data_IF_976193173105
#
_entry.id   IF_976193173105
#
_cell.length_a   1.000
_cell.length_b   1.000
_cell.length_c   1.000
_cell.angle_alpha   90.00
_cell.angle_beta   90.00
_cell.angle_gamma   90.00
#
_symmetry.space_group_name_H-M   'P 1'
#
loop_
_entity.id
_entity.type
_entity.pdbx_description
1 polymer ?
#
# COMPACT_ATOMS: atom_id res chain seq x y z
N UNK A 1 -11.66 -3.77 22.66
CA UNK A 1 -12.27 -4.91 21.48
C UNK A 1 -11.05 -5.95 21.57
N UNK A 2 -11.46 -7.01 21.66
CA UNK A 2 -10.36 -8.27 21.88
C UNK A 2 -11.21 -9.19 21.48
N UNK A 3 -10.14 -9.89 20.86
CA UNK A 3 -10.61 -11.24 20.00
C UNK A 3 -9.17 -11.94 20.78
N UNK A 4 -10.13 -13.20 20.84
CA UNK A 4 -8.75 -14.78 20.95
C UNK A 4 -7.80 -15.07 20.14
N UNK A 5 -6.85 -15.19 21.05
CA UNK A 5 -5.73 -15.16 20.54
C UNK A 5 -6.08 -16.51 19.47
N UNK A 6 -5.85 -16.44 18.10
CA UNK A 6 -5.34 -17.26 17.10
C UNK A 6 -7.24 -17.09 16.36
N UNK A 7 -7.85 -16.48 16.89
CA UNK A 7 -9.22 -16.03 15.96
C UNK A 7 -9.16 -14.77 15.18
N UNK A 8 -10.40 -14.67 14.30
CA UNK A 8 -10.63 -13.15 14.05
C UNK A 8 -11.51 -12.75 13.76
N UNK A 9 -12.24 -12.09 13.74
CA UNK A 9 -13.47 -11.42 13.38
C UNK A 9 -13.69 -10.74 11.93
N UNK A 10 -15.10 -11.85 11.30
CA UNK A 10 -15.27 -11.37 9.91
C UNK A 10 -16.17 -9.79 9.38
N UNK A 11 -15.71 -8.80 9.01
CA UNK A 11 -17.04 -7.88 8.81
C UNK A 11 -17.27 -7.12 9.77
N UNK A 12 -16.62 -6.62 10.89
CA UNK A 12 -16.05 -5.97 11.76
C UNK A 12 -16.42 -4.14 11.37
N UNK A 13 -17.09 -3.57 11.87
CA UNK A 13 -16.78 -2.06 11.74
C UNK A 13 -15.80 -1.21 12.00
N UNK A 14 -15.20 -0.12 11.65
CA UNK A 14 -13.93 0.60 12.11
C UNK A 14 -14.33 1.11 13.22
N UNK A 15 -15.47 1.69 13.68
CA UNK A 15 -15.75 1.95 14.86
C UNK A 15 -16.21 1.13 16.37
N UNK A 16 -15.63 0.27 15.32
CA UNK A 16 -16.44 -1.21 16.65
C UNK A 16 -17.86 -1.99 16.88
N UNK A 17 -17.94 -1.48 15.51
CA UNK A 17 -19.63 -2.48 15.52
C UNK A 17 -19.52 -3.85 15.18
N UNK A 18 -20.20 -4.84 15.46
CA UNK A 18 -20.25 -5.85 15.72
C UNK A 18 -19.61 -6.57 13.96
N UNK A 19 -18.76 -7.50 13.86
CA UNK A 19 -18.66 -8.81 12.74
C UNK A 19 -19.87 -9.43 12.74
N UNK A 20 -19.85 -10.29 11.41
CA UNK A 20 -21.01 -11.15 11.26
C UNK A 20 -20.56 -12.55 11.86
N UNK A 21 -19.44 -12.85 11.87
CA UNK A 21 -18.87 -13.46 12.67
C UNK A 21 -17.60 -13.89 12.93
N UNK A 22 -17.10 -15.23 14.07
CA UNK A 22 -15.67 -15.27 14.30
C UNK A 22 -15.39 -16.57 13.78
N UNK A 23 -13.99 -17.04 13.31
CA UNK A 23 -13.48 -17.82 12.54
C UNK A 23 -11.76 -17.99 13.36
N UNK A 24 -11.32 -18.89 12.84
CA UNK A 24 -9.88 -19.37 13.39
C UNK A 24 -9.05 -18.46 12.50
N UNK A 25 -8.14 -17.63 12.72
CA UNK A 25 -7.24 -17.28 11.73
C UNK A 25 -6.84 -17.97 10.72
N UNK A 26 -6.93 -17.39 9.28
CA UNK A 26 -6.60 -18.39 8.37
C UNK A 26 -4.87 -17.86 7.80
N UNK A 27 -4.17 -18.32 7.12
CA UNK A 27 -3.35 -18.10 6.61
C UNK A 27 -3.31 -17.14 5.94
N UNK A 28 -2.00 -16.41 5.61
CA UNK A 28 -2.27 -15.13 4.29
C UNK A 28 -2.88 -15.06 3.29
N UNK A 29 -2.58 -16.78 2.35
CA UNK A 29 -3.32 -17.04 1.25
C UNK A 29 -5.10 -17.46 1.75
N UNK A 30 -5.45 -17.84 2.48
CA UNK A 30 -7.06 -17.98 3.18
C UNK A 30 -7.53 -17.19 3.51
N UNK A 31 -6.66 -15.68 3.68
CA UNK A 31 -7.28 -14.25 4.32
C UNK A 31 -7.96 -13.91 2.71
N UNK A 32 -6.55 -14.29 1.83
CA UNK A 32 -6.44 -13.12 0.70
C UNK A 32 -7.83 -14.11 0.07
N UNK A 33 -7.80 -15.27 -0.29
CA UNK A 33 -8.89 -16.06 -0.72
C UNK A 33 -10.64 -15.85 -0.70
N UNK A 34 -10.60 -15.40 0.87
CA UNK A 34 -11.91 -15.33 1.56
C UNK A 34 -12.14 -13.72 1.51
N UNK A 35 -11.61 -13.04 1.41
CA UNK A 35 -11.54 -11.62 0.87
C UNK A 35 -12.29 -11.60 -0.67
N UNK A 36 -11.49 -11.44 -1.30
CA UNK A 36 -11.70 -12.13 -2.94
C UNK A 36 -12.76 -12.75 -3.06
N UNK A 37 -13.21 -13.69 -2.68
CA UNK A 37 -14.21 -14.56 -2.60
C UNK A 37 -15.71 -13.92 -2.39
N UNK A 38 -15.94 -13.11 -0.95
CA UNK A 38 -17.02 -12.31 -0.36
C UNK A 38 -17.31 -10.94 -1.27
N UNK A 39 -16.19 -10.45 -1.72
CA UNK A 39 -16.11 -9.20 -2.81
C UNK A 39 -16.85 -9.66 -4.05
N UNK A 40 -16.60 -10.82 -4.81
CA UNK A 40 -17.15 -11.19 -6.30
C UNK A 40 -18.03 -12.01 -6.00
N UNK A 41 -18.67 -12.00 -4.70
CA UNK A 41 -20.08 -12.91 -4.95
C UNK A 41 -21.06 -11.75 -4.41
N UNK A 42 -20.50 -10.26 -4.28
CA UNK A 42 -21.51 -9.46 -4.34
C UNK A 42 -20.95 -8.21 -5.64
N UNK A 43 -20.84 -8.20 -6.82
CA UNK A 43 -20.83 -7.58 -7.84
C UNK A 43 -21.58 -7.13 -8.25
N UNK A 44 -20.97 -5.46 -8.32
CA UNK A 44 -22.66 -4.73 -8.93
C UNK A 44 -23.02 -5.29 -9.99
N UNK A 45 -24.41 -4.64 -10.32
CA UNK A 45 -24.86 -5.68 -11.31
C UNK A 45 -24.54 -4.48 -12.62
N UNK A 46 -24.26 -3.25 -12.63
CA UNK A 46 -23.72 -2.88 -13.79
C UNK A 46 -22.65 -2.99 -14.23
N UNK A 47 -21.53 -3.76 -13.77
CA UNK A 47 -20.32 -4.30 -14.11
C UNK A 47 -20.46 -5.46 -15.03
N UNK A 48 -21.36 -6.21 -14.81
CA UNK A 48 -22.16 -7.60 -15.77
C UNK A 48 -20.74 -8.76 -15.91
N UNK A 49 -20.30 -8.31 -16.87
CA UNK A 49 -19.22 -9.70 -17.19
C UNK A 49 -17.80 -9.18 -16.24
N UNK A 50 -17.41 -10.06 -15.25
CA UNK A 50 -16.09 -9.46 -14.58
C UNK A 50 -14.76 -9.75 -15.16
N UNK A 51 -15.00 -10.63 -16.44
CA UNK A 51 -13.69 -11.16 -17.00
C UNK A 51 -13.29 -9.83 -18.29
N UNK A 52 -12.08 -9.41 -17.97
CA UNK A 52 -11.88 -8.25 -18.79
C UNK A 52 -12.28 -6.49 -18.07
N UNK A 53 -12.96 -6.93 -17.06
CA UNK A 53 -13.57 -5.36 -16.05
C UNK A 53 -12.29 -5.01 -15.43
N UNK A 54 -11.93 -3.71 -15.29
CA UNK A 54 -11.18 -3.19 -14.93
C UNK A 54 -11.06 -2.61 -12.99
N UNK A 55 -10.56 -3.20 -12.21
CA UNK A 55 -10.64 -2.58 -10.57
C UNK A 55 -9.12 -2.03 -10.28
N UNK A 56 -9.42 -0.97 -9.40
CA UNK A 56 -8.60 -0.53 -8.41
C UNK A 56 -9.24 -1.51 -7.40
N UNK A 57 -7.79 -1.53 -6.55
CA UNK A 57 -7.60 -2.68 -5.62
C UNK A 57 -7.08 -1.84 -4.19
N UNK A 58 -7.71 -1.05 -3.07
CA UNK A 58 -7.22 -0.83 -2.00
C UNK A 58 -7.18 -1.95 -0.87
N UNK A 59 -5.75 -2.30 -0.34
CA UNK A 59 -5.89 -2.88 0.94
C UNK A 59 -5.03 -2.16 1.65
N UNK A 60 -5.86 -2.13 2.82
CA UNK A 60 -5.91 -1.30 3.94
C UNK A 60 -5.65 -1.62 5.01
N UNK A 61 -4.05 -1.42 5.89
CA UNK A 61 -3.97 -2.19 7.04
C UNK A 61 -4.57 -0.73 8.14
N UNK A 62 -5.14 -1.22 9.27
CA UNK A 62 -5.77 -1.14 10.24
C UNK A 62 -4.96 -0.31 11.40
N UNK A 63 -3.92 -0.22 11.43
CA UNK A 63 -2.96 0.47 12.29
C UNK A 63 -2.16 -0.58 13.06
N UNK A 64 -1.82 -2.06 13.39
CA UNK A 64 -1.10 -3.58 13.75
C UNK A 64 -0.45 -4.04 12.62
N UNK A 65 -1.14 -4.46 11.57
CA UNK A 65 -0.69 -4.98 10.70
C UNK A 65 0.83 -4.44 9.93
N UNK A 66 2.13 -4.75 9.52
CA UNK A 66 2.47 -4.28 8.79
C UNK A 66 2.41 -4.19 7.70
N UNK A 67 3.50 -3.36 6.96
CA UNK A 67 3.56 -3.91 5.28
C UNK A 67 3.97 -4.82 4.65
N UNK A 68 4.58 -5.67 5.34
CA UNK A 68 5.24 -6.67 4.81
C UNK A 68 4.07 -7.66 4.90
N UNK A 69 3.27 -7.60 5.95
CA UNK A 69 2.12 -8.40 5.91
C UNK A 69 1.02 -8.29 4.90
N UNK A 70 1.08 -7.20 4.68
CA UNK A 70 -0.07 -6.65 3.77
C UNK A 70 0.52 -6.96 2.31
N UNK A 71 1.71 -7.08 1.91
CA UNK A 71 2.26 -7.50 0.74
C UNK A 71 1.71 -8.35 0.07
N UNK A 72 2.63 -9.84 2.07
CA UNK A 72 2.24 -10.99 1.44
C UNK A 72 0.51 -11.05 0.93
N UNK A 73 0.15 -10.66 1.75
CA UNK A 73 -1.61 -10.76 1.32
C UNK A 73 -1.82 -10.67 0.04
N UNK A 74 -1.98 -8.98 -0.29
CA UNK A 74 -1.83 -8.50 -1.66
C UNK A 74 -1.29 -8.93 -2.88
N UNK A 75 -0.01 -10.20 -3.01
CA UNK A 75 0.18 -11.01 -3.43
C UNK A 75 -0.68 -11.41 -3.88
N UNK A 76 -1.07 -12.77 -3.14
CA UNK A 76 -2.45 -13.67 -3.32
C UNK A 76 -3.29 -13.03 -3.72
N UNK A 77 -4.08 -11.79 -3.82
CA UNK A 77 -5.30 -11.02 -4.48
C UNK A 77 -4.77 -10.64 -5.62
N UNK A 78 -3.60 -10.15 -6.19
CA UNK A 78 -3.17 -9.78 -7.15
C UNK A 78 -3.21 -11.56 -8.07
N UNK A 79 -3.01 -12.29 -7.54
CA UNK A 79 -2.58 -13.80 -8.57
C UNK A 79 -4.57 -14.09 -8.33
N UNK A 80 -5.55 -13.96 -7.52
CA UNK A 80 -6.67 -14.28 -7.70
C UNK A 80 -7.47 -13.56 -8.75
N UNK A 81 -7.57 -11.94 -8.56
CA UNK A 81 -8.02 -11.10 -9.63
C UNK A 81 -7.58 -11.60 -10.95
N UNK A 82 -5.96 -11.78 -11.24
CA UNK A 82 -5.62 -11.63 -12.15
C UNK A 82 -6.16 -13.10 -12.98
N UNK A 83 -6.79 -13.94 -12.28
CA UNK A 83 -6.81 -15.40 -12.69
C UNK A 83 -8.46 -15.46 -12.93
N UNK A 84 -9.02 -14.45 -12.56
CA UNK A 84 -10.82 -14.06 -13.01
C UNK A 84 -10.53 -13.20 -13.98
N UNK A 85 -9.47 -12.95 -14.79
CA UNK A 85 -9.44 -11.94 -15.93
C UNK A 85 -9.92 -10.46 -15.82
N UNK A 86 -9.76 -10.22 -14.33
CA UNK A 86 -9.77 -8.92 -13.97
C UNK A 86 -8.54 -8.18 -14.36
N UNK A 87 -8.35 -6.97 -14.61
CA UNK A 87 -7.22 -6.27 -14.97
C UNK A 87 -6.96 -4.82 -13.40
N UNK A 88 -6.29 -4.80 -13.09
CA UNK A 88 -5.72 -4.16 -12.08
C UNK A 88 -5.24 -2.73 -12.32
N UNK A 89 -5.34 -1.54 -11.74
CA UNK A 89 -5.29 -0.88 -12.13
C UNK A 89 -4.62 0.44 -11.18
N UNK A 90 -3.51 0.45 -10.99
CA UNK A 90 -2.58 1.48 -9.82
C UNK A 90 -3.22 0.81 -8.25
N UNK A 91 -2.84 -0.26 -7.71
CA UNK A 91 -3.01 -1.08 -6.32
C UNK A 91 -2.94 -0.14 -5.18
N UNK A 92 -3.20 0.38 -4.28
CA UNK A 92 -2.90 0.88 -3.34
C UNK A 92 -2.65 -0.29 -1.71
N UNK A 93 -1.80 -0.61 -1.81
CA UNK A 93 -1.32 -1.20 -0.33
C UNK A 93 -0.70 -0.27 0.75
N UNK A 94 -1.63 0.25 1.64
CA UNK A 94 -1.25 1.11 2.69
C UNK A 94 -2.33 1.27 4.01
N UNK A 95 -1.94 1.70 4.72
CA UNK A 95 -2.19 2.12 6.13
C UNK A 95 -3.47 3.56 5.64
N UNK A 96 -4.59 3.39 5.22
CA UNK A 96 -5.11 4.83 4.90
C UNK A 96 -6.18 5.18 5.68
N UNK A 97 -6.68 4.07 6.36
CA UNK A 97 -7.74 4.76 7.50
C UNK A 97 -7.46 3.63 8.49
N UNK A 98 -7.17 3.34 9.73
CA UNK A 98 -6.80 2.74 11.18
C UNK A 98 -7.68 3.38 12.29
N UNK A 99 -7.59 2.10 13.36
CA UNK A 99 -8.63 2.38 14.47
C UNK A 99 -7.62 1.48 15.23
N UNK A 100 -6.36 2.92 15.96
CA UNK A 100 -5.55 2.55 16.82
C UNK A 100 -4.54 1.63 16.21
N UNK A 101 -4.67 0.56 17.32
CA UNK A 101 -3.88 -0.29 17.62
C UNK A 101 -4.05 -1.60 16.71
N UNK A 102 -5.71 -1.58 15.99
CA UNK A 102 -5.98 -2.41 15.43
C UNK A 102 -5.13 -3.33 14.77
N UNK A 103 -4.92 -4.71 14.76
CA UNK A 103 -4.91 -5.79 13.98
C UNK A 103 -5.52 -6.27 13.14
N UNK A 104 -5.83 -5.96 12.11
CA UNK A 104 -6.90 -6.00 10.85
C UNK A 104 -6.48 -5.45 9.88
N UNK A 105 -7.02 -5.99 8.21
CA UNK A 105 -6.86 -5.33 7.47
C UNK A 105 -8.33 -5.24 6.91
N UNK A 106 -8.88 -4.02 5.60
CA UNK A 106 -9.68 -4.46 4.91
C UNK A 106 -9.34 -4.67 2.89
N UNK A 107 -10.14 -5.13 2.47
CA UNK A 107 -9.83 -5.15 1.22
C UNK A 107 -11.42 -4.24 0.23
N UNK A 108 -10.82 -3.24 -0.15
CA UNK A 108 -11.58 -2.68 -1.45
C UNK A 108 -11.62 -2.96 -2.89
N UNK A 109 -12.52 -3.04 -3.39
CA UNK A 109 -12.65 -3.37 -4.49
C UNK A 109 -13.72 -1.91 -5.49
N UNK A 110 -12.68 -1.02 -6.40
CA UNK A 110 -13.46 -0.38 -6.83
C UNK A 110 -13.51 -0.76 -8.72
N UNK A 111 -14.67 -0.96 -9.01
CA UNK A 111 -15.24 -0.81 -10.45
C UNK A 111 -15.10 0.29 -11.43
N UNK A 112 -13.80 0.65 -12.80
CA UNK A 112 -14.30 1.18 -13.28
C UNK A 112 -14.38 0.91 -14.80
N UNK A 113 -14.86 2.70 -14.94
CA UNK A 113 -15.20 2.52 -16.16
C UNK A 113 -13.89 3.77 -16.75
N UNK A 114 -14.24 4.15 -18.09
CA UNK A 114 -13.17 5.12 -18.58
C UNK A 114 -12.60 6.12 -17.91
N UNK A 115 -13.74 7.08 -17.54
CA UNK A 115 -13.89 8.59 -16.73
C UNK A 115 -13.52 7.94 -15.06
N UNK A 116 -13.50 7.06 -14.37
CA UNK A 116 -13.08 7.00 -13.09
C UNK A 116 -11.66 6.04 -13.08
N UNK A 117 -11.03 5.25 -13.98
CA UNK A 117 -9.80 5.14 -14.35
C UNK A 117 -9.17 6.29 -14.58
N UNK A 118 -9.40 7.52 -15.80
CA UNK A 118 -8.43 8.65 -16.01
C UNK A 118 -8.30 9.14 -14.39
N UNK A 119 -9.44 9.35 -13.75
CA UNK A 119 -9.35 9.68 -12.36
C UNK A 119 -8.32 9.41 -11.51
N UNK A 120 -8.55 7.96 -11.60
CA UNK A 120 -8.24 7.06 -10.45
C UNK A 120 -6.45 7.26 -10.54
N UNK A 121 -6.09 7.03 -11.60
CA UNK A 121 -4.67 7.65 -12.10
C UNK A 121 -3.71 8.70 -11.83
N UNK A 122 -4.61 9.79 -11.62
CA UNK A 122 -4.02 11.03 -11.50
C UNK A 122 -3.24 11.61 -10.61
N UNK A 123 -1.74 11.81 -10.62
CA UNK A 123 -1.17 12.13 -9.30
C UNK A 123 -1.53 12.94 -8.10
N UNK A 124 -1.33 12.56 -6.86
CA UNK A 124 -2.12 13.01 -6.02
C UNK A 124 -0.75 13.18 -5.00
N UNK A 125 -1.23 14.57 -3.98
CA UNK A 125 0.00 15.06 -3.41
C UNK A 125 -0.75 15.68 -2.11
N UNK A 126 -1.01 15.39 -1.06
CA UNK A 126 -1.62 15.71 0.11
C UNK A 126 -1.00 15.18 1.53
N UNK A 127 -1.19 15.50 2.39
CA UNK A 127 0.02 15.36 3.66
C UNK A 127 0.05 13.58 4.24
N UNK A 128 -1.57 12.58 3.57
CA UNK A 128 -1.71 11.67 3.89
C UNK A 128 -1.72 10.35 2.90
N UNK A 129 -1.44 11.29 1.91
CA UNK A 129 -1.14 10.21 0.21
C UNK A 129 -0.74 10.84 -0.82
N UNK A 130 -0.03 10.15 -1.32
CA UNK A 130 0.84 10.58 -2.16
C UNK A 130 1.13 9.62 -3.31
N UNK A 131 0.34 9.68 -4.43
CA UNK A 131 0.64 9.51 -5.82
C UNK A 131 1.28 10.27 -7.08
N UNK A 132 2.44 9.46 -7.24
CA UNK A 132 3.39 9.76 -8.79
C UNK A 132 2.73 9.84 -9.88
N UNK A 133 3.14 10.13 -10.77
CA UNK A 133 2.85 10.16 -12.16
C UNK A 133 3.53 8.79 -13.23
N UNK A 134 2.37 7.67 -11.98
CA UNK A 134 3.26 6.52 -12.83
C UNK A 134 3.28 6.89 -14.28
N UNK A 135 2.05 6.56 -15.32
CA UNK A 135 2.86 7.04 -16.56
C UNK A 135 3.34 7.42 -17.45
N UNK A 136 3.85 8.40 -16.54
CA UNK A 136 5.20 9.14 -17.11
C UNK A 136 6.29 8.42 -17.18
N UNK A 137 6.72 8.30 -15.50
CA UNK A 137 7.78 7.51 -14.87
C UNK A 137 8.34 6.47 -15.68
N UNK A 138 7.49 5.97 -16.37
CA UNK A 138 7.99 4.11 -16.66
C UNK A 138 8.60 4.34 -18.32
N UNK A 139 8.10 5.57 -19.04
CA UNK A 139 8.56 5.54 -20.34
C UNK A 139 9.61 6.96 -20.02
N UNK A 140 9.81 7.72 -19.04
CA UNK A 140 11.39 8.28 -19.21
C UNK A 140 12.67 7.87 -18.31
N UNK A 141 11.95 6.68 -17.62
CA UNK A 141 13.28 5.83 -16.80
C UNK A 141 13.73 4.90 -17.86
N UNK A 142 13.53 4.74 -19.01
CA UNK A 142 14.05 4.38 -19.95
C UNK A 142 14.72 5.44 -21.36
N UNK A 143 14.59 6.50 -20.92
CA UNK A 143 15.25 7.08 -21.64
C UNK A 143 16.14 8.45 -21.15
N UNK A 144 15.75 8.50 -20.15
CA UNK A 144 16.50 9.08 -19.79
C UNK A 144 17.22 9.23 -17.97
N UNK A 145 17.44 8.16 -17.76
CA UNK A 145 18.51 7.98 -15.93
C UNK A 145 19.38 9.17 -15.82
N UNK A 146 20.19 9.45 -16.58
CA UNK A 146 21.37 10.35 -16.87
C UNK A 146 20.53 12.11 -16.93
N UNK A 147 19.43 12.14 -17.63
CA UNK A 147 18.81 13.59 -16.91
C UNK A 147 18.02 13.37 -15.74
N UNK A 148 17.37 12.86 -15.05
CA UNK A 148 16.71 13.15 -13.80
C UNK A 148 18.20 13.41 -13.06
N UNK A 149 18.87 12.35 -12.98
CA UNK A 149 20.27 12.63 -12.06
C UNK A 149 20.95 13.98 -12.28
N UNK A 150 20.99 14.56 -13.13
CA UNK A 150 21.58 16.03 -13.26
C UNK A 150 20.66 16.87 -13.13
N UNK A 151 18.85 16.88 -12.99
CA UNK A 151 17.82 17.65 -12.66
C UNK A 151 18.11 17.75 -10.77
N UNK A 152 18.41 16.35 -10.28
CA UNK A 152 18.37 16.40 -9.25
C UNK A 152 19.57 17.00 -8.14
N UNK A 153 20.83 17.00 -8.98
CA UNK A 153 21.90 17.49 -8.81
C UNK A 153 22.00 18.95 -9.17
N UNK A 154 21.12 19.44 -9.83
CA UNK A 154 20.89 20.58 -9.88
C UNK A 154 20.39 21.06 -8.95
N UNK A 155 19.13 20.76 -8.55
CA UNK A 155 18.16 20.87 -7.77
C UNK A 155 18.59 21.30 -6.34
N UNK A 156 19.69 20.30 -5.80
CA UNK A 156 20.69 20.44 -4.67
C UNK A 156 21.72 21.38 -4.76
N UNK A 157 22.12 22.12 -5.96
CA UNK A 157 22.87 23.03 -5.73
C UNK A 157 22.21 24.45 -5.64
N UNK A 158 20.47 24.58 -6.00
CA UNK A 158 20.28 25.91 -6.28
C UNK A 158 19.53 26.39 -5.06
N UNK A 159 19.10 25.37 -3.73
CA UNK A 159 18.27 25.31 -3.07
C UNK A 159 18.66 26.33 -2.18
N UNK A 160 17.65 27.26 -1.33
CA UNK A 160 17.82 28.63 -0.39
C UNK A 160 18.97 27.90 0.97
N UNK A 161 19.19 29.05 0.67
CA UNK A 161 20.50 28.77 2.64
C UNK A 161 19.81 28.02 3.21
N UNK A 162 18.40 28.11 3.73
CA UNK A 162 17.95 27.33 4.72
C UNK A 162 17.84 25.77 4.18
N UNK A 163 17.43 25.96 2.76
CA UNK A 163 17.32 24.12 2.37
C UNK A 163 18.75 23.84 2.69
N UNK A 164 19.60 24.28 2.67
CA UNK A 164 21.05 23.73 2.48
C UNK A 164 21.50 23.29 3.62
N UNK A 165 21.41 24.31 4.71
CA UNK A 165 21.37 24.29 6.39
C UNK A 165 20.27 23.13 6.89
N UNK A 166 19.48 22.91 6.40
CA UNK A 166 18.34 21.73 7.02
C UNK A 166 19.22 20.48 5.99
N UNK A 167 19.54 20.30 5.17
CA UNK A 167 20.01 19.26 4.51
C UNK A 167 21.06 18.89 5.09
N UNK A 168 22.23 19.46 5.81
CA UNK A 168 23.07 19.23 6.06
C UNK A 168 23.28 18.72 7.72
N UNK A 169 22.15 19.35 7.77
CA UNK A 169 21.59 18.62 9.95
C UNK A 169 20.91 17.33 9.45
N UNK A 170 20.36 16.96 8.25
CA UNK A 170 19.87 15.64 7.98
C UNK A 170 21.34 15.03 7.73
N UNK A 171 21.84 15.35 6.76
CA UNK A 171 23.15 14.45 6.67
C UNK A 171 24.42 14.01 7.65
N UNK A 172 24.17 14.90 8.68
CA UNK A 172 24.80 14.70 9.88
C UNK A 172 24.34 13.64 10.44
N UNK A 173 23.10 14.06 10.84
CA UNK A 173 22.20 12.81 11.55
C UNK A 173 22.18 11.34 11.09
N UNK A 174 22.11 11.66 9.53
CA UNK A 174 22.45 10.14 8.72
C UNK A 174 23.86 9.35 9.17
N UNK A 175 24.65 10.88 9.15
CA UNK A 175 25.93 9.88 8.93
C UNK A 175 26.32 9.42 11.04
N UNK A 176 25.56 9.92 11.59
CA UNK A 176 25.59 9.56 13.36
C UNK A 176 25.16 8.18 13.23
N UNK A 177 24.28 7.86 12.79
CA UNK A 177 22.94 6.68 12.56
C UNK A 177 23.47 5.98 12.17
N UNK A 178 24.88 6.07 10.75
CA UNK A 178 25.22 5.17 10.37
C UNK A 178 26.48 4.50 11.56
N UNK A 179 27.05 5.48 11.80
CA UNK A 179 28.26 5.14 12.76
C UNK A 179 27.58 4.35 13.87
N UNK A 180 26.50 4.37 14.61
CA UNK A 180 26.10 3.75 15.66
C UNK A 180 25.42 2.26 14.93
N UNK A 181 25.26 1.68 13.78
CA UNK A 181 24.49 0.58 13.67
C UNK A 181 26.58 0.19 13.52
N UNK A 182 27.29 0.84 12.68
CA UNK A 182 28.18 0.10 12.33
C UNK A 182 28.88 -0.52 13.25
N UNK A 183 28.71 0.17 14.77
CA UNK A 183 29.48 -0.12 15.92
C UNK A 183 28.94 -1.14 16.64
N UNK A 184 27.76 -0.97 16.83
CA UNK A 184 26.84 -1.84 17.32
C UNK A 184 26.51 -2.75 16.33
N UNK A 185 26.85 -3.13 15.05
CA UNK A 185 26.80 -4.26 13.80
C UNK A 185 26.60 -5.49 14.85
N UNK A 186 28.16 -6.67 15.73
CA UNK A 186 27.96 -7.29 16.40
C UNK A 186 26.66 -7.77 17.50
N UNK A 187 26.37 -6.28 17.91
CA UNK A 187 25.52 -6.87 18.66
C UNK A 187 24.07 -6.77 18.42
N UNK A 188 23.48 -5.89 16.92
CA UNK A 188 22.64 -6.17 16.02
C UNK A 188 22.26 -7.77 14.99
N UNK A 189 23.19 -7.98 15.05
CA UNK A 189 23.58 -9.45 14.25
C UNK A 189 23.28 -10.67 15.30
N UNK A 190 22.31 -10.90 16.30
CA UNK A 190 22.39 -11.53 17.38
C UNK A 190 21.06 -11.88 17.58
N UNK A 191 20.07 -10.82 17.00
CA UNK A 191 18.88 -10.77 16.89
C UNK A 191 17.99 -11.49 15.68
#
# INVERSE_FOLDING_TARGET
>A
FEVANGKMEVGMGIHGEPGLYRMDAPTADGLAEMLVDKLLAEIPPIVGNVSGARVGVILNGLGAVKYEELFVVYRKIDQLLSARGLTIVEPVVDELITSFDMAGISLTLFWMNDELERTWVVAADTPAFHRGNSGHIIQSYNDNVETILHKSKHRLETGSADSQAAAKVVFAALEAALRVIEEKQEELGYL
#
